data_IF_777803973715
#
_entry.id   IF_777803973715
#
_cell.length_a   1.000
_cell.length_b   1.000
_cell.length_c   1.000
_cell.angle_alpha   90.00
_cell.angle_beta   90.00
_cell.angle_gamma   90.00
#
_symmetry.space_group_name_H-M   'P 1'
#
loop_
_entity.id
_entity.type
_entity.pdbx_description
1 polymer ?
#
# COMPACT_ATOMS: atom_id res chain seq x y z
N UNK A 1 -17.46 -20.23 -0.24
CA UNK A 1 -16.35 -21.15 -0.02
C UNK A 1 -14.56 -21.38 -0.11
N UNK A 2 -13.89 -21.57 0.74
CA UNK A 2 -12.70 -21.86 1.10
C UNK A 2 -12.00 -23.00 0.55
N UNK A 3 -11.44 -22.75 -0.83
CA UNK A 3 -10.84 -24.63 -0.64
C UNK A 3 -9.30 -24.38 -0.18
N UNK A 4 -8.80 -25.06 0.82
CA UNK A 4 -7.90 -25.21 1.82
C UNK A 4 -7.06 -26.08 0.43
N UNK A 5 -5.90 -24.77 -0.10
CA UNK A 5 -4.74 -25.04 -0.62
C UNK A 5 -3.86 -26.50 -0.62
N UNK A 6 -4.37 -27.67 -0.67
CA UNK A 6 -3.58 -28.69 -0.17
C UNK A 6 -2.23 -28.97 -1.19
N UNK A 7 -0.97 -29.39 -0.48
CA UNK A 7 0.19 -29.29 -1.16
C UNK A 7 0.61 -30.46 -2.16
N UNK A 8 -0.71 -30.59 -3.08
CA UNK A 8 -0.71 -32.22 -3.86
C UNK A 8 -1.24 -31.37 -5.16
N UNK A 9 -1.03 -29.68 -5.24
CA UNK A 9 -1.38 -29.13 -6.48
C UNK A 9 -0.48 -28.20 -6.80
N UNK A 10 0.62 -28.44 -7.27
CA UNK A 10 1.53 -27.58 -8.14
C UNK A 10 2.34 -29.04 -8.99
N UNK A 11 2.25 -28.47 -10.10
CA UNK A 11 3.09 -29.41 -11.04
C UNK A 11 4.14 -28.78 -11.36
N UNK A 12 5.36 -29.80 -10.88
CA UNK A 12 6.89 -29.14 -10.05
C UNK A 12 7.04 -29.23 -12.02
N UNK A 13 7.42 -29.91 -12.40
CA UNK A 13 8.29 -30.14 -13.76
C UNK A 13 7.04 -29.20 -14.81
N UNK A 14 6.51 -28.75 -14.49
CA UNK A 14 5.91 -27.35 -15.81
C UNK A 14 6.39 -26.28 -15.00
N UNK A 15 6.38 -25.54 -13.94
CA UNK A 15 7.81 -25.05 -13.35
C UNK A 15 8.60 -24.80 -13.34
N UNK A 16 9.18 -25.47 -13.85
CA UNK A 16 11.13 -25.79 -13.96
C UNK A 16 10.90 -25.62 -15.73
N UNK A 17 9.70 -26.51 -16.06
CA UNK A 17 9.66 -25.80 -17.63
C UNK A 17 9.67 -24.43 -17.92
N UNK A 18 8.88 -23.80 -17.44
CA UNK A 18 8.33 -21.99 -17.39
C UNK A 18 9.56 -21.22 -16.87
N UNK A 19 10.38 -21.77 -15.97
CA UNK A 19 11.41 -21.11 -15.47
C UNK A 19 12.74 -21.27 -16.21
N UNK A 20 12.81 -22.49 -16.92
CA UNK A 20 14.22 -22.95 -17.56
C UNK A 20 14.30 -22.04 -19.16
N UNK A 21 12.96 -22.13 -19.49
CA UNK A 21 12.70 -21.27 -20.96
C UNK A 21 12.17 -19.73 -20.99
N UNK A 22 12.61 -19.40 -19.55
CA UNK A 22 12.30 -17.78 -19.25
C UNK A 22 10.93 -17.16 -20.33
N UNK A 23 9.75 -18.20 -19.95
CA UNK A 23 8.58 -17.38 -21.01
C UNK A 23 7.62 -17.07 -19.64
N UNK A 24 7.99 -16.69 -18.67
CA UNK A 24 7.04 -15.96 -17.90
C UNK A 24 8.26 -16.00 -16.44
N UNK A 25 7.57 -14.53 -15.81
CA UNK A 25 8.36 -13.87 -14.64
C UNK A 25 8.43 -14.85 -13.25
N UNK A 26 9.67 -15.03 -13.15
CA UNK A 26 9.78 -16.28 -11.78
C UNK A 26 8.73 -16.64 -10.86
N UNK A 27 8.17 -14.82 -10.62
CA UNK A 27 7.16 -14.53 -9.41
C UNK A 27 5.63 -15.08 -10.37
N UNK A 28 5.60 -15.31 -11.41
CA UNK A 28 4.51 -15.58 -11.95
C UNK A 28 4.10 -17.33 -12.08
N UNK A 29 5.07 -17.71 -12.07
CA UNK A 29 5.52 -19.19 -12.49
C UNK A 29 4.34 -19.99 -11.01
N UNK A 30 4.62 -20.24 -10.25
CA UNK A 30 3.34 -20.66 -9.30
C UNK A 30 1.95 -19.99 -9.49
N UNK A 31 1.84 -18.98 -9.92
CA UNK A 31 0.21 -19.25 -10.47
C UNK A 31 -0.11 -19.89 -11.82
N UNK A 32 0.40 -19.66 -12.48
CA UNK A 32 1.00 -20.33 -14.10
C UNK A 32 0.53 -22.21 -14.18
N UNK A 33 1.29 -22.46 -13.02
CA UNK A 33 1.19 -24.16 -12.91
C UNK A 33 0.06 -24.38 -11.67
N UNK A 34 -0.71 -23.69 -11.23
CA UNK A 34 -2.02 -23.24 -10.31
C UNK A 34 -2.85 -23.28 -11.61
N UNK A 35 -3.23 -22.72 -12.33
CA UNK A 35 -4.14 -22.65 -13.03
C UNK A 35 -3.46 -23.68 -14.17
N UNK A 36 -3.08 -24.09 -14.80
CA UNK A 36 -2.41 -25.82 -15.28
C UNK A 36 -2.65 -26.88 -14.62
N UNK A 37 -2.42 -26.93 -13.23
CA UNK A 37 -3.12 -28.33 -12.29
C UNK A 37 -4.41 -28.09 -12.69
N UNK A 38 -5.32 -26.94 -12.03
CA UNK A 38 -6.97 -26.69 -12.52
C UNK A 38 -7.76 -26.61 -13.32
N UNK A 39 -6.48 -26.68 -14.47
CA UNK A 39 -7.41 -27.24 -16.06
C UNK A 39 -7.46 -28.41 -15.71
N UNK A 40 -6.14 -29.50 -15.83
CA UNK A 40 -6.18 -30.93 -15.89
C UNK A 40 -6.93 -31.44 -14.73
N UNK A 41 -7.24 -30.64 -13.86
CA UNK A 41 -8.74 -31.39 -12.45
C UNK A 41 -9.92 -31.20 -13.29
N UNK A 42 -9.99 -29.81 -14.12
CA UNK A 42 -11.25 -30.04 -14.38
C UNK A 42 -11.48 -30.68 -15.96
N UNK A 43 -10.67 -30.85 -16.71
CA UNK A 43 -10.82 -31.72 -18.34
C UNK A 43 -10.68 -33.26 -17.71
N UNK A 44 -10.06 -33.42 -16.62
CA UNK A 44 -10.00 -35.26 -16.40
C UNK A 44 -11.30 -35.36 -15.97
N UNK A 45 -12.68 -34.45 -15.62
CA UNK A 45 -13.78 -34.48 -15.19
C UNK A 45 -14.72 -34.59 -16.33
N UNK A 46 -14.57 -34.26 -17.41
CA UNK A 46 -15.10 -34.03 -19.00
C UNK A 46 -14.37 -35.29 -19.80
N UNK A 47 -14.86 -36.34 -20.07
CA UNK A 47 -14.62 -37.07 -20.61
C UNK A 47 -14.55 -37.14 -22.12
N UNK A 48 -13.90 -37.38 -22.55
CA UNK A 48 -13.48 -37.07 -24.71
C UNK A 48 -13.89 -35.68 -24.80
N UNK A 49 -13.44 -34.49 -24.30
CA UNK A 49 -13.84 -33.29 -24.87
C UNK A 49 -12.76 -32.68 -25.63
N UNK A 50 -12.54 -32.43 -26.96
CA UNK A 50 -11.35 -31.54 -27.37
C UNK A 50 -10.61 -30.89 -26.58
N UNK A 51 -9.61 -30.35 -26.51
CA UNK A 51 -8.54 -29.25 -25.70
C UNK A 51 -8.97 -28.28 -26.04
N UNK A 52 -9.43 -27.75 -26.86
CA UNK A 52 -9.77 -26.30 -27.33
C UNK A 52 -10.93 -25.97 -26.79
N UNK A 53 -12.42 -26.97 -26.98
CA UNK A 53 -13.28 -26.93 -25.94
C UNK A 53 -13.44 -27.08 -24.91
N UNK A 54 -12.75 -28.09 -24.08
CA UNK A 54 -12.13 -28.42 -22.40
C UNK A 54 -11.75 -26.83 -21.99
N UNK A 55 -10.94 -26.35 -22.91
CA UNK A 55 -10.52 -24.51 -22.62
C UNK A 55 -11.57 -23.92 -22.54
N UNK A 56 -12.34 -23.82 -23.55
CA UNK A 56 -13.27 -22.79 -23.69
C UNK A 56 -14.78 -22.96 -22.32
N UNK A 57 -14.73 -24.41 -22.00
CA UNK A 57 -15.86 -24.66 -21.30
C UNK A 57 -14.92 -24.07 -19.75
N UNK A 58 -14.06 -24.21 -19.23
CA UNK A 58 -12.88 -23.82 -18.30
C UNK A 58 -13.33 -22.56 -18.19
N UNK A 59 -13.25 -21.63 -19.39
CA UNK A 59 -13.03 -20.29 -19.22
C UNK A 59 -14.54 -19.74 -18.60
N UNK A 60 -15.33 -20.27 -19.42
CA UNK A 60 -17.15 -19.84 -19.28
C UNK A 60 -17.18 -20.32 -17.68
N UNK A 61 -17.04 -21.38 -17.04
CA UNK A 61 -16.82 -21.87 -15.35
C UNK A 61 -16.34 -20.82 -14.75
N UNK A 62 -15.17 -20.45 -15.51
CA UNK A 62 -14.19 -18.70 -14.47
C UNK A 62 -15.24 -18.00 -14.80
N UNK A 63 -15.53 -17.41 -16.17
CA UNK A 63 -16.67 -16.45 -16.24
C UNK A 63 -18.19 -16.32 -15.34
N UNK A 64 -18.15 -17.78 -15.34
CA UNK A 64 -20.14 -17.64 -14.69
C UNK A 64 -19.80 -17.23 -13.02
N UNK A 65 -18.34 -17.53 -12.46
CA UNK A 65 -18.07 -16.99 -11.32
C UNK A 65 -18.08 -15.28 -11.15
N UNK A 66 -19.11 -14.80 -10.83
CA UNK A 66 -19.57 -13.33 -10.02
C UNK A 66 -18.10 -12.46 -9.84
N UNK A 67 -17.40 -12.97 -9.51
CA UNK A 67 -15.90 -12.78 -8.66
C UNK A 67 -14.25 -12.82 -9.06
N UNK A 68 -14.29 -12.76 -10.12
CA UNK A 68 -13.00 -13.25 -11.21
C UNK A 68 -13.19 -12.30 -12.04
N UNK A 69 -11.52 -11.70 -11.79
CA UNK A 69 -11.53 -10.05 -12.72
C UNK A 69 -10.71 -10.39 -14.55
N UNK A 70 -11.27 -10.05 -15.17
CA UNK A 70 -11.02 -10.41 -16.70
C UNK A 70 -9.14 -10.81 -16.96
N UNK A 71 -8.34 -9.95 -16.06
CA UNK A 71 -7.33 -10.40 -16.51
C UNK A 71 -6.80 -11.35 -15.52
N UNK A 72 -7.31 -12.44 -14.96
CA UNK A 72 -7.25 -13.41 -14.13
C UNK A 72 -7.44 -14.28 -15.13
N UNK A 73 -8.32 -14.51 -16.03
CA UNK A 73 -9.03 -15.02 -17.09
C UNK A 73 -8.46 -15.20 -18.22
N UNK A 74 -7.70 -14.00 -18.66
CA UNK A 74 -6.54 -14.32 -19.38
C UNK A 74 -5.30 -14.67 -19.27
N UNK A 75 -4.93 -14.52 -17.86
CA UNK A 75 -4.00 -15.39 -17.02
C UNK A 75 -3.86 -16.48 -16.86
N UNK A 76 -5.22 -17.04 -17.04
CA UNK A 76 -5.50 -18.76 -16.75
C UNK A 76 -5.29 -19.26 -17.80
N UNK A 77 -6.11 -18.87 -18.94
CA UNK A 77 -5.56 -19.00 -20.77
C UNK A 77 -4.73 -18.86 -20.67
N UNK A 78 -3.63 -17.95 -21.20
CA UNK A 78 -2.24 -17.97 -21.28
C UNK A 78 -1.59 -19.06 -20.61
N UNK A 79 -1.42 -19.53 -19.29
CA UNK A 79 -1.40 -20.27 -18.45
C UNK A 79 -1.19 -21.78 -19.28
N UNK A 80 -2.60 -22.04 -19.52
CA UNK A 80 -3.09 -23.06 -20.29
C UNK A 80 -2.40 -23.77 -21.44
N UNK A 81 -2.69 -22.40 -22.14
CA UNK A 81 -1.76 -22.63 -23.47
C UNK A 81 -0.45 -22.96 -23.59
N UNK A 82 0.42 -22.30 -22.90
CA UNK A 82 1.43 -22.55 -22.75
C UNK A 82 2.08 -24.02 -22.37
N UNK A 83 0.92 -24.59 -21.23
CA UNK A 83 0.86 -26.28 -20.97
C UNK A 83 0.81 -26.89 -22.31
N UNK A 84 -0.08 -26.86 -22.60
CA UNK A 84 -0.91 -27.66 -23.98
C UNK A 84 0.15 -27.39 -24.99
N UNK A 85 0.36 -26.45 -25.55
CA UNK A 85 1.56 -25.97 -26.55
C UNK A 85 2.92 -26.60 -26.50
N UNK A 86 3.61 -26.88 -25.01
CA UNK A 86 4.53 -26.72 -25.21
C UNK A 86 4.94 -27.93 -23.75
N UNK A 87 4.43 -27.85 -22.82
CA UNK A 87 4.48 -29.83 -22.50
C UNK A 87 3.70 -30.28 -22.20
N UNK A 88 2.77 -30.77 -23.33
CA UNK A 88 2.41 -31.97 -23.56
C UNK A 88 2.72 -32.60 -24.36
N UNK A 89 3.79 -33.39 -24.40
CA UNK A 89 4.71 -34.10 -24.98
C UNK A 89 6.18 -34.55 -24.67
N UNK A 90 6.34 -35.59 -24.43
CA UNK A 90 7.10 -36.73 -23.60
C UNK A 90 7.58 -36.81 -22.68
N UNK A 91 8.08 -37.89 -21.97
CA UNK A 91 8.87 -38.74 -21.32
C UNK A 91 10.16 -38.04 -20.98
N UNK A 92 10.35 -37.24 -19.29
CA UNK A 92 12.20 -36.82 -19.26
C UNK A 92 12.60 -38.12 -18.55
N UNK A 93 12.72 -39.16 -19.56
CA UNK A 93 13.75 -39.89 -19.35
C UNK A 93 15.42 -39.51 -19.01
N UNK A 94 15.63 -39.55 -18.12
CA UNK A 94 17.17 -39.26 -17.47
C UNK A 94 18.20 -38.55 -18.19
N UNK A 95 18.47 -37.40 -17.29
CA UNK A 95 19.86 -36.64 -17.30
C UNK A 95 20.31 -36.01 -15.65
N UNK A 96 20.97 -36.38 -15.04
CA UNK A 96 21.80 -36.44 -14.08
C UNK A 96 21.26 -35.67 -12.94
N UNK A 97 21.88 -36.02 -11.65
CA UNK A 97 22.29 -35.50 -10.21
C UNK A 97 23.07 -34.37 -10.27
N UNK A 98 22.65 -33.93 -9.19
CA UNK A 98 23.71 -32.50 -8.95
C UNK A 98 23.79 -31.59 -9.07
N UNK A 99 22.11 -30.73 -8.65
CA UNK A 99 22.39 -28.88 -8.35
C UNK A 99 21.16 -29.06 -6.83
N UNK A 100 21.87 -29.30 -5.59
CA UNK A 100 21.30 -28.29 -4.43
C UNK A 100 21.15 -26.75 -5.16
N UNK A 101 20.24 -26.36 -5.61
CA UNK A 101 19.55 -25.41 -5.51
C UNK A 101 18.99 -24.47 -4.62
N UNK A 102 19.83 -24.21 -3.80
CA UNK A 102 19.64 -23.63 -2.25
C UNK A 102 18.52 -22.88 -2.79
N UNK A 103 17.07 -22.83 -2.51
CA UNK A 103 16.01 -21.78 -2.44
C UNK A 103 16.62 -20.45 -1.99
N UNK A 104 16.86 -19.36 -2.65
CA UNK A 104 17.24 -18.13 -2.92
C UNK A 104 16.27 -17.61 -1.52
N UNK A 105 17.41 -16.87 -0.57
CA UNK A 105 16.53 -16.44 0.46
C UNK A 105 16.10 -15.29 0.40
N UNK A 106 14.53 -15.05 0.81
CA UNK A 106 14.08 -14.03 0.95
C UNK A 106 15.22 -12.65 1.27
N UNK A 107 15.33 -11.90 0.45
CA UNK A 107 16.72 -10.83 0.16
C UNK A 107 15.51 -9.16 1.35
N UNK A 108 15.48 -9.03 2.23
CA UNK A 108 14.59 -7.31 2.96
C UNK A 108 14.97 -6.46 2.50
N UNK A 109 16.33 -6.27 2.45
CA UNK A 109 17.10 -4.66 2.09
C UNK A 109 17.14 -4.58 0.34
N UNK A 110 17.00 -5.59 -0.52
CA UNK A 110 16.53 -5.37 -2.08
C UNK A 110 14.87 -5.13 -1.87
N UNK A 111 13.78 -5.51 -1.02
CA UNK A 111 12.25 -5.29 -0.76
C UNK A 111 12.26 -3.19 -0.49
N UNK A 112 13.35 -3.62 0.60
CA UNK A 112 13.02 -2.13 1.33
C UNK A 112 13.27 -1.15 0.37
N UNK A 113 14.46 -1.29 -0.55
CA UNK A 113 15.20 -0.40 -2.12
C UNK A 113 13.89 -0.33 -3.27
N UNK A 114 13.73 -1.43 -3.05
CA UNK A 114 11.94 -1.56 -4.29
C UNK A 114 10.73 -0.33 -3.63
N UNK A 115 10.69 -0.75 -2.32
CA UNK A 115 9.69 -0.19 -1.97
C UNK A 115 10.10 1.22 -1.97
N UNK A 116 11.35 1.69 -2.09
CA UNK A 116 11.23 3.15 -1.78
C UNK A 116 11.56 3.78 -3.25
N UNK A 117 11.52 3.27 -4.30
CA UNK A 117 11.64 3.47 -5.85
C UNK A 117 10.27 3.63 -5.93
N UNK A 118 9.47 2.67 -5.87
CA UNK A 118 7.66 2.39 -6.09
C UNK A 118 7.44 3.59 -5.13
N UNK A 119 7.49 4.23 -4.21
CA UNK A 119 6.90 5.32 -3.99
C UNK A 119 7.57 6.65 -4.50
N UNK A 120 8.58 6.80 -4.79
CA UNK A 120 9.32 7.69 -5.73
C UNK A 120 8.66 7.58 -7.14
N UNK A 121 8.49 6.57 -7.81
CA UNK A 121 7.96 6.63 -8.66
C UNK A 121 6.21 7.09 -8.86
N UNK A 122 5.74 6.91 -7.63
CA UNK A 122 4.07 7.23 -7.71
C UNK A 122 3.77 8.47 -7.01
N UNK A 123 4.79 9.37 -6.80
CA UNK A 123 4.79 10.78 -6.54
C UNK A 123 4.56 10.86 -5.08
N UNK A 124 4.66 10.06 -4.19
CA UNK A 124 4.23 10.48 -2.94
C UNK A 124 5.08 11.14 -2.03
N UNK A 125 4.70 11.79 -1.20
CA UNK A 125 5.53 13.30 -0.34
C UNK A 125 6.10 12.17 0.40
N UNK A 126 7.77 12.77 0.50
CA UNK A 126 8.98 12.20 1.45
C UNK A 126 8.71 12.48 3.14
N UNK A 127 7.36 13.04 3.19
CA UNK A 127 6.55 12.56 4.88
C UNK A 127 6.09 10.89 4.99
N UNK A 128 5.95 10.75 3.64
CA UNK A 128 4.72 9.36 3.68
C UNK A 128 6.18 8.30 3.00
N UNK A 129 6.95 8.47 2.41
CA UNK A 129 8.07 7.41 2.00
C UNK A 129 8.91 7.20 3.70
N UNK A 130 9.26 8.35 4.39
CA UNK A 130 9.45 8.29 5.47
C UNK A 130 9.15 7.38 7.02
N UNK A 131 7.67 7.88 6.76
CA UNK A 131 6.50 6.90 7.74
C UNK A 131 6.13 5.16 6.62
N UNK A 132 6.22 5.18 5.97
CA UNK A 132 5.96 3.84 5.08
C UNK A 132 7.17 2.96 4.93
N UNK A 133 8.42 3.35 5.39
CA UNK A 133 9.63 2.76 5.12
C UNK A 133 9.96 2.41 6.52
N UNK A 134 9.62 3.64 7.80
CA UNK A 134 9.63 3.40 8.92
C UNK A 134 8.62 1.71 9.50
N UNK A 135 7.51 1.64 9.06
CA UNK A 135 6.27 0.82 9.29
C UNK A 135 6.96 -0.73 8.59
N UNK A 136 7.48 -0.31 7.35
CA UNK A 136 7.55 -1.93 6.78
C UNK A 136 8.77 -2.65 8.09
N UNK A 137 10.24 -1.74 7.95
CA UNK A 137 11.11 -2.04 8.81
C UNK A 137 10.26 -2.83 10.37
N UNK A 138 9.66 -1.81 10.36
CA UNK A 138 9.29 -2.31 12.31
C UNK A 138 8.45 -3.85 11.49
N UNK A 139 7.65 -3.95 10.81
CA UNK A 139 7.43 -5.47 10.37
C UNK A 139 8.12 -6.21 10.09
N UNK A 140 8.98 -5.94 9.12
CA UNK A 140 10.24 -7.16 9.28
C UNK A 140 10.77 -7.45 10.33
N UNK A 141 11.19 -6.54 11.17
CA UNK A 141 11.68 -7.00 12.71
C UNK A 141 10.85 -7.81 13.34
N UNK A 142 10.03 -7.35 13.34
CA UNK A 142 8.61 -8.11 14.32
C UNK A 142 8.80 -9.60 13.67
N UNK A 143 8.20 -9.70 12.17
CA UNK A 143 8.27 -11.32 11.47
C UNK A 143 9.43 -11.91 11.76
N UNK A 144 10.75 -11.59 11.30
CA UNK A 144 11.69 -12.35 11.70
C UNK A 144 12.13 -12.57 12.92
N UNK A 145 11.52 -11.84 14.01
CA UNK A 145 11.94 -11.67 15.70
C UNK A 145 10.73 -13.44 15.90
N UNK A 146 9.57 -13.45 15.19
CA UNK A 146 8.32 -14.32 15.08
C UNK A 146 8.94 -15.82 14.79
N UNK A 147 9.79 -15.36 13.35
CA UNK A 147 10.44 -16.94 12.60
C UNK A 147 12.04 -17.20 13.67
N UNK A 148 12.23 -16.72 14.57
CA UNK A 148 13.85 -17.30 14.86
C UNK A 148 14.73 -16.59 14.23
N UNK A 149 14.62 -15.27 13.76
CA UNK A 149 16.06 -14.28 13.56
C UNK A 149 15.79 -14.41 12.30
N UNK A 150 15.47 -15.18 11.22
CA UNK A 150 15.53 -15.06 9.90
C UNK A 150 14.56 -15.32 8.96
N UNK A 151 14.00 -13.78 8.15
CA UNK A 151 13.26 -14.05 7.55
C UNK A 151 13.66 -14.32 6.25
N UNK A 152 13.45 -16.18 6.36
CA UNK A 152 13.62 -16.49 5.15
C UNK A 152 12.71 -16.93 3.69
N UNK A 153 11.29 -17.04 4.44
CA UNK A 153 10.19 -16.95 3.54
C UNK A 153 9.32 -15.84 3.47
N UNK A 154 9.03 -15.43 2.29
CA UNK A 154 8.11 -14.23 2.08
C UNK A 154 6.84 -14.03 3.00
N UNK A 155 6.57 -12.79 3.54
CA UNK A 155 5.37 -12.42 4.96
C UNK A 155 4.05 -12.97 3.76
N UNK A 156 3.28 -13.29 4.28
CA UNK A 156 1.77 -13.78 4.24
C UNK A 156 0.67 -12.47 4.59
N UNK A 157 -0.16 -12.62 4.03
CA UNK A 157 -1.48 -12.13 4.93
C UNK A 157 -2.06 -12.75 6.55
N UNK A 158 -1.11 -13.48 6.81
CA UNK A 158 -1.50 -13.42 8.39
C UNK A 158 0.02 -12.57 9.22
N UNK A 159 0.43 -13.05 8.81
CA UNK A 159 1.79 -12.11 9.07
C UNK A 159 1.64 -11.00 9.27
N UNK A 160 0.39 -10.24 8.72
CA UNK A 160 0.25 -8.59 8.58
C UNK A 160 -1.04 -8.58 9.72
N UNK A 161 -1.45 -9.67 9.95
CA UNK A 161 -2.91 -9.74 10.97
C UNK A 161 -2.17 -9.70 12.12
N UNK A 162 -1.01 -10.78 12.46
CA UNK A 162 -0.51 -10.78 13.81
C UNK A 162 0.34 -9.23 14.35
N UNK A 163 0.92 -8.87 13.18
CA UNK A 163 1.55 -7.45 13.64
C UNK A 163 0.36 -6.85 13.33
N UNK A 164 -0.38 -6.32 13.38
CA UNK A 164 -1.56 -5.61 13.33
C UNK A 164 -1.88 -5.83 14.62
N UNK A 165 -2.14 -7.12 15.10
CA UNK A 165 -2.72 -7.33 16.44
C UNK A 165 -2.15 -7.00 17.76
N UNK A 166 -0.51 -7.05 17.28
CA UNK A 166 0.40 -7.28 18.19
C UNK A 166 0.62 -5.24 18.53
N UNK A 167 -0.16 -4.46 17.76
CA UNK A 167 0.08 -3.16 17.46
C UNK A 167 -0.82 -2.68 18.08
N UNK A 168 -2.13 -3.73 17.79
CA UNK A 168 -2.91 -2.71 19.06
C UNK A 168 -3.21 -3.36 20.80
N UNK A 169 -2.88 -4.38 20.69
CA UNK A 169 -3.32 -5.46 22.02
C UNK A 169 -2.00 -4.82 22.63
N UNK A 170 -0.41 -5.16 22.47
CA UNK A 170 0.62 -5.41 23.02
C UNK A 170 1.46 -3.75 22.88
N UNK A 171 1.29 -3.53 22.12
CA UNK A 171 1.69 -1.96 21.89
C UNK A 171 0.49 -1.04 22.28
N UNK A 172 -0.90 -1.23 22.13
CA UNK A 172 -1.74 -0.36 22.26
C UNK A 172 -1.85 0.70 21.91
N UNK A 173 -1.22 1.04 20.54
CA UNK A 173 -1.34 2.30 19.58
C UNK A 173 -2.26 2.53 19.31
N UNK A 174 -2.94 3.63 19.05
CA UNK A 174 -3.91 4.55 18.28
C UNK A 174 -4.34 4.21 17.53
N UNK A 175 -5.83 3.82 16.46
CA UNK A 175 -6.10 3.49 15.73
C UNK A 175 -5.52 4.58 14.60
N UNK A 176 -5.30 5.46 14.84
CA UNK A 176 -4.42 6.40 13.53
C UNK A 176 -3.27 5.75 13.11
N UNK A 177 -2.39 5.38 14.14
CA UNK A 177 -1.49 5.23 13.83
C UNK A 177 -1.43 3.08 13.43
N UNK A 178 -2.36 2.74 14.25
CA UNK A 178 -2.85 1.58 13.34
C UNK A 178 -3.03 1.36 12.24
N UNK A 179 -3.56 2.76 11.50
CA UNK A 179 -4.18 2.41 10.08
C UNK A 179 -3.37 3.05 9.53
N UNK A 180 -1.96 4.09 9.70
CA UNK A 180 -0.77 4.04 9.43
C UNK A 180 -0.12 3.42 8.55
N UNK A 181 0.28 2.23 10.04
CA UNK A 181 0.77 1.24 9.62
C UNK A 181 0.25 0.01 8.63
N UNK A 182 -1.13 -0.10 8.57
CA UNK A 182 -2.14 -0.61 7.24
C UNK A 182 -2.01 -0.31 6.15
N UNK A 183 -1.40 1.08 6.08
CA UNK A 183 -1.74 1.28 4.64
C UNK A 183 -0.34 1.11 4.04
N UNK A 184 0.65 1.43 4.97
CA UNK A 184 1.83 1.36 4.76
C UNK A 184 2.30 -0.25 4.39
N UNK A 185 1.82 -1.25 4.84
CA UNK A 185 2.00 -2.48 4.36
C UNK A 185 1.00 -3.06 3.26
N UNK A 186 -0.10 -2.16 3.17
CA UNK A 186 -0.95 -2.93 2.28
C UNK A 186 -0.33 -1.69 1.06
N UNK A 187 0.67 -1.25 0.86
CA UNK A 187 1.23 -0.57 0.04
C UNK A 187 2.84 -1.39 -0.45
N UNK A 188 3.58 -1.93 0.74
CA UNK A 188 4.39 -2.81 0.71
C UNK A 188 3.71 -3.81 -0.32
N UNK A 189 2.95 -4.91 0.15
CA UNK A 189 2.61 -5.98 -0.10
C UNK A 189 1.96 -6.22 -1.84
N UNK A 190 0.90 -5.07 -1.90
CA UNK A 190 0.49 -4.59 -3.40
C UNK A 190 1.23 -4.10 -4.39
N UNK A 191 2.40 -3.17 -4.21
CA UNK A 191 3.07 -2.35 -4.90
C UNK A 191 4.18 -3.19 -5.65
N UNK A 192 4.68 -3.89 -3.71
CA UNK A 192 6.41 -4.08 -4.11
C UNK A 192 6.45 -5.50 -4.20
N UNK A 193 5.67 -6.20 -3.21
CA UNK A 193 5.50 -7.73 -3.26
C UNK A 193 4.19 -8.55 -4.52
N UNK A 194 4.03 -7.84 -4.78
CA UNK A 194 3.00 -8.08 -5.94
C UNK A 194 2.14 -9.30 -5.57
N UNK A 195 2.17 -9.13 -4.15
CA UNK A 195 1.04 -10.44 -3.29
C UNK A 195 -0.29 -9.75 -3.10
N UNK A 196 -1.13 -10.38 -3.98
CA UNK A 196 -2.74 -10.03 -2.85
C UNK A 196 -3.28 -10.84 -1.71
N UNK A 197 -2.68 -9.49 -0.71
CA UNK A 197 -3.71 -8.96 0.37
C UNK A 197 -5.14 -9.13 0.28
N UNK A 198 -5.97 -10.54 0.27
CA UNK A 198 -7.46 -10.59 0.45
C UNK A 198 -8.54 -9.47 1.06
N UNK A 199 -9.34 -9.56 1.24
CA UNK A 199 -10.31 -8.60 2.16
C UNK A 199 -10.00 -8.09 3.58
N UNK A 200 -8.71 -7.77 3.71
CA UNK A 200 -8.05 -7.48 5.02
C UNK A 200 -8.72 -6.25 5.68
N UNK A 201 -8.78 -5.60 4.22
CA UNK A 201 -9.21 -3.90 4.41
C UNK A 201 -10.23 -3.64 5.29
N UNK A 202 -11.25 -4.30 5.29
CA UNK A 202 -12.82 -4.71 5.81
C UNK A 202 -12.75 -5.11 7.35
N UNK A 203 -11.79 -5.79 7.98
CA UNK A 203 -11.76 -6.97 9.24
C UNK A 203 -10.78 -6.59 10.02
N UNK A 204 -9.75 -5.56 9.65
CA UNK A 204 -8.23 -5.29 10.58
C UNK A 204 -8.04 -3.56 10.75
N UNK A 205 -8.98 -3.00 9.78
CA UNK A 205 -9.11 -1.17 10.01
C UNK A 205 -9.61 -1.09 11.09
N UNK A 206 -8.94 -0.26 12.57
CA UNK A 206 -9.24 0.30 13.15
C UNK A 206 -10.19 1.91 12.74
N UNK A 207 -11.38 1.73 13.66
CA UNK A 207 -12.37 2.52 13.50
C UNK A 207 -12.07 3.74 14.31
N UNK A 208 -11.52 5.31 13.55
CA UNK A 208 -11.49 6.01 14.05
C UNK A 208 -12.83 6.32 14.68
N UNK A 209 -12.64 7.10 15.76
CA UNK A 209 -13.66 7.73 16.14
C UNK A 209 -13.74 9.40 16.27
N UNK A 210 -14.99 9.87 16.12
CA UNK A 210 -14.85 11.53 15.61
C UNK A 210 -14.14 12.13 16.67
N UNK A 211 -13.03 13.06 16.50
CA UNK A 211 -12.66 13.92 17.17
C UNK A 211 -13.60 15.03 16.84
N UNK A 212 -13.98 15.91 18.31
CA UNK A 212 -14.20 17.25 17.81
C UNK A 212 -13.51 17.94 17.97
N UNK A 213 -13.63 18.63 16.95
CA UNK A 213 -12.25 19.92 17.46
C UNK A 213 -12.58 20.73 18.72
N UNK A 214 -11.53 20.59 19.71
CA UNK A 214 -11.69 21.57 20.63
C UNK A 214 -10.91 22.81 20.38
N UNK A 215 -11.89 24.11 20.34
CA UNK A 215 -11.60 24.76 19.71
C UNK A 215 -11.34 26.16 20.90
N UNK A 216 -10.33 26.88 21.24
CA UNK A 216 -10.34 28.14 22.28
C UNK A 216 -11.20 29.55 22.01
N UNK A 217 -11.78 29.65 23.35
CA UNK A 217 -12.32 30.57 23.44
C UNK A 217 -11.49 31.99 22.95
N UNK A 218 -12.01 33.18 22.52
CA UNK A 218 -11.74 34.62 22.17
C UNK A 218 -10.72 34.99 23.48
N UNK A 219 -10.99 34.87 24.86
CA UNK A 219 -10.44 34.96 25.88
C UNK A 219 -8.94 33.89 26.25
N UNK A 220 -9.47 32.94 25.95
CA UNK A 220 -8.46 31.75 26.06
C UNK A 220 -7.10 32.30 25.32
N UNK A 221 -7.39 32.37 23.96
CA UNK A 221 -6.53 32.99 22.70
C UNK A 221 -5.89 34.23 23.04
N UNK A 222 -6.58 35.45 23.63
CA UNK A 222 -6.31 36.52 23.90
C UNK A 222 -4.90 36.57 25.10
N UNK A 223 -5.24 35.18 26.35
CA UNK A 223 -4.33 35.03 27.30
C UNK A 223 -3.37 33.96 27.20
N UNK A 224 -3.18 33.31 26.01
CA UNK A 224 -2.25 32.68 25.00
C UNK A 224 -1.41 33.37 24.30
N UNK A 225 -1.99 34.30 23.46
CA UNK A 225 -0.84 35.36 22.97
C UNK A 225 -0.26 36.47 23.68
N UNK A 226 -1.06 36.56 25.08
CA UNK A 226 -0.09 37.30 25.75
C UNK A 226 1.11 37.02 26.32
N UNK A 227 1.38 35.59 26.76
CA UNK A 227 2.05 35.10 27.09
C UNK A 227 3.75 34.70 26.31
N UNK A 228 3.29 35.21 25.00
CA UNK A 228 4.47 34.97 23.63
C UNK A 228 4.88 36.15 23.54
N UNK A 229 6.23 36.07 22.91
CA UNK A 229 7.00 37.22 22.84
C UNK A 229 7.87 37.28 21.61
N UNK A 230 8.13 38.39 20.68
CA UNK A 230 8.72 37.89 19.54
C UNK A 230 8.27 36.96 18.00
N UNK A 231 9.50 35.94 17.45
CA UNK A 231 8.98 35.20 16.81
C UNK A 231 7.85 34.28 17.14
N UNK A 232 7.73 33.88 17.80
CA UNK A 232 6.31 32.50 18.49
C UNK A 232 5.45 33.23 18.07
N UNK A 233 4.91 34.95 18.76
CA UNK A 233 3.96 35.51 19.00
C UNK A 233 3.32 36.09 17.38
N UNK A 234 4.55 36.36 16.57
CA UNK A 234 4.45 36.67 15.25
C UNK A 234 3.03 35.44 14.59
N UNK A 235 4.05 34.11 14.53
CA UNK A 235 3.65 32.82 14.09
C UNK A 235 2.45 32.29 14.19
N UNK A 236 2.30 32.60 15.88
CA UNK A 236 0.78 32.10 16.58
C UNK A 236 -0.41 33.12 15.91
N UNK A 237 0.06 34.65 16.11
CA UNK A 237 -1.12 35.33 15.07
C UNK A 237 -1.49 35.25 14.07
N UNK A 238 -0.41 34.96 13.13
CA UNK A 238 -0.24 34.76 11.49
C UNK A 238 -1.21 33.42 11.47
N UNK A 239 -1.24 32.31 12.20
CA UNK A 239 -1.89 30.85 12.38
C UNK A 239 -3.31 30.97 12.40
N UNK A 240 -3.05 32.11 13.46
CA UNK A 240 -4.73 32.57 14.32
C UNK A 240 -5.42 33.17 13.25
N UNK A 241 -5.25 34.60 12.78
CA UNK A 241 -5.59 35.45 11.88
C UNK A 241 -5.98 34.90 10.53
N UNK A 242 -5.26 34.27 9.80
CA UNK A 242 -5.47 33.72 8.94
C UNK A 242 -5.89 32.59 8.59
N UNK A 243 -5.90 31.57 9.63
CA UNK A 243 -6.42 30.37 9.46
C UNK A 243 -5.38 29.37 8.78
N UNK A 244 -4.07 29.72 8.53
CA UNK A 244 -3.12 29.06 8.03
C UNK A 244 -2.68 27.94 9.25
N UNK A 245 -2.27 26.52 8.34
CA UNK A 245 -1.89 25.36 8.62
C UNK A 245 -0.47 25.48 8.77
N UNK A 246 0.40 24.39 9.79
CA UNK A 246 1.45 25.12 10.26
C UNK A 246 2.74 25.02 9.31
N UNK A 247 2.45 23.94 8.56
CA UNK A 247 2.87 23.69 7.15
C UNK A 247 2.97 24.96 6.35
N UNK A 248 1.88 25.16 6.33
CA UNK A 248 1.38 26.64 4.92
C UNK A 248 2.37 27.45 6.03
N UNK A 249 1.97 27.84 6.69
CA UNK A 249 3.04 29.17 6.88
C UNK A 249 4.06 28.96 7.22
N UNK A 250 5.01 27.88 7.43
CA UNK A 250 6.17 27.50 7.00
C UNK A 250 6.94 27.38 5.37
N UNK A 251 6.18 27.08 4.60
CA UNK A 251 6.33 27.82 2.96
C UNK A 251 6.09 29.18 2.78
N UNK A 252 5.60 30.01 3.37
CA UNK A 252 5.19 31.55 3.05
C UNK A 252 6.63 31.74 2.55
N UNK A 253 6.27 32.77 1.50
CA UNK A 253 7.70 33.51 0.96
C UNK A 253 7.11 34.81 0.95
N UNK A 254 8.10 35.80 1.01
CA UNK A 254 7.57 37.20 1.09
C UNK A 254 6.93 37.90 0.29
N UNK A 255 7.31 36.71 -1.28
CA UNK A 255 6.30 37.24 -2.47
C UNK A 255 4.42 37.32 -2.34
N UNK A 256 4.24 36.28 -0.99
CA UNK A 256 2.83 35.99 -0.68
C UNK A 256 2.15 36.94 0.48
N UNK A 257 3.01 37.90 0.77
CA UNK A 257 2.64 38.92 2.28
C UNK A 257 2.46 39.96 1.18
N UNK A 258 1.40 40.38 1.28
CA UNK A 258 0.80 41.65 0.94
C UNK A 258 0.89 42.74 2.17
N UNK A 259 2.08 43.44 2.13
CA UNK A 259 1.80 44.40 3.65
C UNK A 259 1.43 45.97 2.82
N UNK A 260 0.19 46.28 3.91
CA UNK A 260 -0.77 47.13 3.16
C UNK A 260 -0.37 48.30 4.31
N UNK A 261 0.21 49.58 3.88
CA UNK A 261 0.04 50.67 4.61
C UNK A 261 -0.84 51.13 5.49
N UNK A 262 -0.39 51.20 6.67
CA UNK A 262 -1.29 51.57 7.88
C UNK A 262 -2.56 52.60 7.26
N UNK A 263 -4.18 51.99 7.43
CA UNK A 263 -4.92 53.19 6.88
C UNK A 263 -5.26 53.95 7.41
N UNK A 264 -4.54 55.24 6.34
CA UNK A 264 -5.07 56.61 7.60
C UNK A 264 -6.75 56.76 7.98
N UNK A 265 -7.04 57.47 8.83
CA UNK A 265 -7.84 57.60 9.81
C UNK A 265 -9.19 57.84 8.45
N UNK A 266 -9.00 57.96 7.15
CA UNK A 266 -10.10 58.81 6.30
C UNK A 266 -10.19 57.23 5.64
N UNK A 267 -10.98 56.41 5.76
CA UNK A 267 -12.22 55.63 5.85
C UNK A 267 -12.30 54.76 4.13
N UNK A 268 -11.56 54.65 3.34
CA UNK A 268 -11.52 54.34 2.12
C UNK A 268 -10.59 53.77 0.99
N UNK A 269 -10.84 52.75 0.99
CA UNK A 269 -9.99 51.84 -0.39
C UNK A 269 -9.99 52.27 -2.34
N UNK A 270 -9.23 52.83 -2.19
CA UNK A 270 -8.99 53.06 -3.73
C UNK A 270 -9.76 51.87 -4.96
N UNK A 271 -9.40 50.33 -4.62
CA UNK A 271 -9.70 49.82 -5.36
C UNK A 271 -10.32 48.18 -4.94
N UNK A 272 -11.37 47.99 -5.91
CA UNK A 272 -12.71 46.25 -5.44
C UNK A 272 -11.78 45.09 -5.24
N UNK A 273 -10.40 45.04 -5.10
CA UNK A 273 -9.76 43.87 -4.58
C UNK A 273 -9.48 43.75 -3.15
N UNK A 274 -9.35 45.19 -2.57
CA UNK A 274 -8.81 45.41 -0.90
C UNK A 274 -9.49 44.69 -0.12
N UNK A 275 -10.95 44.11 -0.48
CA UNK A 275 -11.95 43.56 0.47
C UNK A 275 -11.47 42.21 1.38
N UNK A 276 -10.68 41.51 1.17
CA UNK A 276 -10.21 40.79 2.32
C UNK A 276 -9.52 40.95 3.50
N UNK A 277 -10.89 40.84 4.08
CA UNK A 277 -10.84 41.18 5.81
C UNK A 277 -10.90 42.65 6.49
N UNK A 278 -12.28 42.95 6.14
CA UNK A 278 -12.66 44.58 7.21
C UNK A 278 -12.32 43.93 8.72
N UNK A 279 -12.61 42.82 8.95
CA UNK A 279 -12.49 42.11 10.45
C UNK A 279 -11.43 41.96 10.76
N UNK A 280 -10.04 42.19 10.30
CA UNK A 280 -8.97 41.68 11.12
C UNK A 280 -7.89 42.60 10.80
N UNK A 281 -8.35 44.24 9.96
CA UNK A 281 -7.13 45.14 10.17
C UNK A 281 -7.32 45.56 11.92
N UNK A 282 -8.25 45.93 12.51
CA UNK A 282 -8.31 46.35 13.95
C UNK A 282 -6.90 45.36 14.72
N UNK A 283 -6.62 44.10 14.35
CA UNK A 283 -5.96 42.57 15.00
C UNK A 283 -4.48 43.27 15.22
N UNK A 284 -3.88 43.75 13.75
CA UNK A 284 -2.48 44.68 13.97
C UNK A 284 -2.55 45.92 14.80
N UNK A 285 -3.32 46.58 14.71
CA UNK A 285 -3.42 47.61 15.32
C UNK A 285 -3.36 48.26 17.14
N UNK A 286 -3.02 46.93 17.51
CA UNK A 286 -3.28 47.04 19.24
C UNK A 286 -2.11 46.09 19.79
N UNK A 287 -0.90 45.96 18.96
CA UNK A 287 0.21 45.71 20.06
C UNK A 287 1.26 46.21 18.52
#
# INVERSE_FOLDING_TARGET
MREKMSASQTLPDFQQYLLSRKLVPEKSVTFYAYWANRYLTFSKRLKNVDVAEALRLFLEDLQSRKNIADWRIQQAKEAIQLYSDHFQGGKTSGVDNDAKTQLAPFDKDLVMVNMQKAIRVKHYSLSTERTYMDWARRFFDYAGNMKGGLLRETPDAKDIREFLTHLAVHKKVSASTQNQAFNALLFLFRNVLKIEIGDLSSTIRAKRGPKLPVVLTIEEVRQLLSCMEGKQLLIAQIIYGAGLRLMELARVRVKHLKVYPPLRQDGYPKNPTDVCSKGNSSFLRMY
#
